data_IF_897127230603
#
_entry.id   IF_897127230603
#
_cell.length_a   1.000
_cell.length_b   1.000
_cell.length_c   1.000
_cell.angle_alpha   90.00
_cell.angle_beta   90.00
_cell.angle_gamma   90.00
#
_symmetry.space_group_name_H-M   'P 1'
#
loop_
_entity.id
_entity.type
_entity.pdbx_description
1 polymer ?
#
# COMPACT_ATOMS: atom_id res chain seq x y z
N UNK A 1 -3.43 -25.03 -6.05
CA UNK A 1 -3.67 -24.61 -5.96
C UNK A 1 -5.02 -23.40 -6.28
N UNK A 2 -5.48 -22.97 -5.36
CA UNK A 2 -6.48 -22.08 -5.78
C UNK A 2 -5.91 -20.84 -6.37
N UNK A 3 -6.01 -20.04 -7.30
CA UNK A 3 -5.57 -19.02 -7.88
C UNK A 3 -5.91 -17.94 -6.97
N UNK A 4 -5.07 -17.91 -6.01
CA UNK A 4 -5.60 -16.74 -5.32
C UNK A 4 -4.88 -15.47 -6.05
N UNK A 5 -5.66 -14.55 -6.69
CA UNK A 5 -5.27 -13.65 -7.35
C UNK A 5 -4.76 -12.38 -6.06
N UNK A 6 -3.34 -12.09 -6.38
CA UNK A 6 -2.94 -11.02 -5.52
C UNK A 6 -3.03 -9.71 -5.77
N UNK A 7 -2.83 -9.52 -4.31
CA UNK A 7 -4.00 -8.11 -4.09
C UNK A 7 -2.72 -6.87 -3.51
N UNK A 8 -2.27 -6.12 -4.01
CA UNK A 8 -1.30 -5.05 -3.64
C UNK A 8 -2.02 -3.68 -3.88
N UNK A 9 -1.62 -3.09 -2.69
CA UNK A 9 -1.94 -1.61 -2.29
C UNK A 9 -0.90 -1.18 -2.86
N UNK A 10 -1.10 0.31 -3.08
CA UNK A 10 -0.26 1.45 -3.56
C UNK A 10 -0.83 2.62 -2.34
N UNK A 11 0.58 3.20 -1.56
CA UNK A 11 0.65 4.38 -1.32
C UNK A 11 0.95 5.67 -1.54
N UNK A 12 0.13 6.43 -2.73
CA UNK A 12 1.11 7.74 -3.59
C UNK A 12 0.47 8.74 -3.01
N UNK A 13 1.84 9.10 -2.66
CA UNK A 13 2.54 10.75 -2.14
C UNK A 13 1.35 10.83 -0.61
N UNK A 14 1.75 9.85 0.34
CA UNK A 14 0.95 10.14 1.51
C UNK A 14 1.89 10.75 2.88
N UNK A 15 1.94 11.78 3.28
CA UNK A 15 2.72 12.17 3.84
C UNK A 15 2.55 12.29 5.11
N UNK A 16 1.14 12.02 5.62
CA UNK A 16 1.12 12.00 6.99
C UNK A 16 1.41 10.20 7.67
N UNK A 17 2.16 10.49 8.67
CA UNK A 17 2.41 9.49 9.26
C UNK A 17 1.34 8.70 10.18
N UNK A 18 0.45 9.32 10.51
CA UNK A 18 -0.63 8.42 11.67
C UNK A 18 -1.15 7.72 10.04
N UNK A 19 -1.46 8.28 8.91
CA UNK A 19 -2.39 7.98 7.86
C UNK A 19 -1.69 6.78 7.28
N UNK A 20 -0.11 6.85 7.08
CA UNK A 20 0.57 5.56 6.64
C UNK A 20 0.27 4.67 7.71
N UNK A 21 0.41 4.81 8.72
CA UNK A 21 0.66 3.25 9.81
C UNK A 21 -0.92 2.75 10.06
N UNK A 22 -1.57 3.62 9.95
CA UNK A 22 -2.98 3.22 9.75
C UNK A 22 -3.66 2.38 8.70
N UNK A 23 -2.87 2.85 7.42
CA UNK A 23 -3.11 1.94 6.32
C UNK A 23 -2.41 0.57 6.14
N UNK A 24 -0.93 0.71 6.52
CA UNK A 24 -0.16 -0.10 6.71
C UNK A 24 -0.94 -1.74 7.48
N UNK A 25 -1.46 -1.21 8.65
CA UNK A 25 -1.97 -2.15 9.69
C UNK A 25 -3.49 -2.36 8.64
N UNK A 26 -3.71 -1.84 7.97
CA UNK A 26 -4.96 -2.16 7.70
C UNK A 26 -5.26 -3.25 6.20
N UNK A 27 -3.89 -2.90 5.44
CA UNK A 27 -3.58 -3.82 4.53
C UNK A 27 -3.02 -5.10 5.01
N UNK A 28 -1.85 -5.12 6.07
CA UNK A 28 -1.60 -6.38 6.55
C UNK A 28 -2.99 -7.21 7.22
N UNK A 29 -3.85 -6.22 8.18
CA UNK A 29 -4.72 -7.29 8.76
C UNK A 29 -5.93 -8.08 7.42
N UNK A 30 -5.96 -7.07 6.31
CA UNK A 30 -6.49 -7.65 5.14
C UNK A 30 -6.38 -8.75 4.71
N UNK A 31 -4.95 -8.60 4.50
CA UNK A 31 -4.20 -9.99 3.76
C UNK A 31 -3.72 -9.23 2.49
N UNK A 32 -3.21 -8.05 2.51
CA UNK A 32 -2.52 -7.56 0.90
C UNK A 32 -1.46 -8.56 0.89
N UNK A 33 -0.89 -8.87 -0.29
CA UNK A 33 0.40 -9.40 -0.79
C UNK A 33 1.68 -9.01 -0.47
N UNK A 34 1.54 -6.89 -0.32
CA UNK A 34 2.23 -6.28 -0.77
C UNK A 34 1.92 -5.22 -0.90
N UNK A 35 2.36 -4.07 -0.01
CA UNK A 35 2.27 -2.26 0.24
C UNK A 35 3.24 -1.62 -0.57
N UNK A 36 2.89 -1.06 -1.11
CA UNK A 36 4.39 -0.50 -1.97
C UNK A 36 4.01 1.32 -2.24
N UNK A 37 5.17 2.23 -2.16
CA UNK A 37 4.83 3.08 -1.95
C UNK A 37 5.77 4.19 -2.67
N UNK A 38 5.14 5.33 -2.63
CA UNK A 38 6.02 6.29 -4.06
C UNK A 38 6.67 7.14 -2.88
N UNK A 39 8.20 8.10 -3.89
CA UNK A 39 8.63 8.98 -3.18
C UNK A 39 7.73 10.03 -2.47
N UNK A 40 7.48 10.64 -1.83
CA UNK A 40 6.95 11.50 -1.16
C UNK A 40 6.01 11.07 0.08
N UNK A 41 5.79 9.48 -0.18
CA UNK A 41 5.09 9.18 1.12
C UNK A 41 6.20 9.13 2.21
N UNK A 42 4.89 9.54 3.96
CA UNK A 42 5.94 9.16 4.78
C UNK A 42 6.60 8.40 4.81
N UNK A 43 8.41 8.35 5.47
CA UNK A 43 9.13 7.30 5.71
C UNK A 43 8.56 5.72 6.46
N UNK A 44 8.07 5.16 5.68
CA UNK A 44 7.77 3.69 6.65
C UNK A 44 7.93 3.45 7.73
N UNK A 45 9.24 3.84 8.02
CA UNK A 45 10.06 2.85 9.47
C UNK A 45 10.28 4.37 10.36
N UNK A 46 9.47 5.47 10.43
CA UNK A 46 9.92 6.54 11.16
C UNK A 46 9.36 6.10 12.34
N UNK A 47 10.09 6.25 13.54
CA UNK A 47 9.19 6.14 14.76
C UNK A 47 7.15 6.51 15.06
N UNK A 48 7.18 7.27 14.06
CA UNK A 48 5.72 8.02 14.20
C UNK A 48 4.90 7.11 13.29
N UNK A 49 5.13 6.18 11.94
CA UNK A 49 4.59 5.58 11.11
C UNK A 49 4.62 4.21 12.10
N UNK A 50 5.61 3.49 12.83
CA UNK A 50 5.57 2.61 13.31
C UNK A 50 4.66 2.54 14.28
N UNK A 51 4.46 3.71 15.58
CA UNK A 51 3.40 4.17 16.38
C UNK A 51 2.11 3.95 15.84
N UNK A 52 1.69 4.66 14.71
CA UNK A 52 0.67 4.84 14.08
C UNK A 52 -0.29 3.18 13.60
N UNK A 53 1.46 2.66 13.12
CA UNK A 53 0.58 0.95 13.38
C UNK A 53 0.64 0.31 14.43
N UNK A 54 0.53 0.88 15.57
CA UNK A 54 0.74 0.38 17.05
C UNK A 54 1.67 -0.36 17.35
N UNK A 55 2.85 -0.62 16.95
CA UNK A 55 3.75 -1.28 16.86
C UNK A 55 3.61 -2.71 16.47
N UNK A 56 2.40 -2.93 15.76
CA UNK A 56 2.08 -4.35 15.27
C UNK A 56 3.68 -4.91 14.40
N UNK A 57 3.86 -6.04 14.23
CA UNK A 57 4.71 -6.48 13.78
C UNK A 57 4.21 -6.65 12.39
N UNK A 58 4.19 -5.68 11.48
CA UNK A 58 3.43 -6.09 10.33
C UNK A 58 4.06 -7.83 9.48
N UNK A 59 3.53 -8.55 8.74
CA UNK A 59 3.55 -9.54 8.08
C UNK A 59 3.45 -9.11 6.24
N UNK A 60 3.00 -8.26 6.09
CA UNK A 60 3.10 -8.29 4.44
C UNK A 60 4.43 -6.77 4.12
N UNK A 61 5.24 -7.17 2.90
CA UNK A 61 6.41 -6.59 2.62
C UNK A 61 6.04 -5.82 2.29
N UNK A 62 6.75 -4.68 2.46
CA UNK A 62 6.22 -3.16 1.84
C UNK A 62 7.81 -2.76 1.67
N UNK A 63 7.39 -1.96 0.05
CA UNK A 63 8.91 -1.49 -0.58
C UNK A 63 8.36 -0.29 -1.18
N UNK A 64 9.80 0.49 -1.50
CA UNK A 64 9.05 1.69 -2.12
C UNK A 64 9.34 1.84 -3.87
N UNK A 65 8.70 2.59 -4.47
CA UNK A 65 8.42 2.40 -5.90
C UNK A 65 8.65 3.92 -6.31
N UNK A 66 9.25 4.50 -7.87
CA UNK A 66 8.96 5.52 -8.58
C UNK A 66 7.89 5.60 -8.39
N UNK A 67 7.08 5.30 -9.38
CA UNK A 67 5.97 5.50 -9.32
C UNK A 67 4.87 4.10 -9.97
N UNK A 68 3.75 4.51 -9.76
CA UNK A 68 2.46 3.58 -9.90
C UNK A 68 2.81 3.08 -11.66
N UNK A 69 3.29 3.76 -12.25
CA UNK A 69 3.34 3.54 -13.81
C UNK A 69 4.27 2.57 -13.81
N UNK A 70 5.62 2.41 -13.35
CA UNK A 70 6.02 1.47 -13.07
C UNK A 70 6.29 0.22 -12.77
N UNK A 71 4.90 0.14 -12.32
CA UNK A 71 4.84 -1.52 -11.75
C UNK A 71 3.17 -1.69 -12.21
N UNK A 72 2.64 -0.74 -13.08
CA UNK A 72 1.69 -1.46 -13.91
C UNK A 72 1.71 -2.52 -14.52
N UNK A 73 2.49 -1.93 -15.71
CA UNK A 73 2.86 -3.32 -16.64
C UNK A 73 2.94 -4.80 -15.62
N UNK A 74 3.77 -4.54 -14.92
CA UNK A 74 4.38 -6.11 -14.07
C UNK A 74 2.94 -6.69 -13.67
N UNK A 75 2.16 -5.81 -13.30
CA UNK A 75 0.95 -6.55 -12.50
C UNK A 75 -0.09 -6.82 -13.30
N UNK A 76 -0.04 -6.23 -14.65
CA UNK A 76 -0.61 -6.46 -16.00
C UNK A 76 -0.07 -8.08 -16.24
N UNK A 77 1.13 -8.07 -16.36
CA UNK A 77 1.47 -9.69 -16.91
C UNK A 77 1.42 -10.66 -15.64
N UNK A 78 1.51 -10.12 -14.30
CA UNK A 78 1.47 -11.34 -13.77
C UNK A 78 -0.16 -11.64 -13.36
N UNK A 79 -1.63 -11.27 -13.22
CA UNK A 79 -2.56 -10.77 -12.83
C UNK A 79 -2.79 -10.43 -11.79
N UNK A 80 -2.05 -9.38 -11.24
CA UNK A 80 -2.43 -8.83 -9.78
C UNK A 80 -3.55 -7.30 -9.53
N UNK A 81 -4.68 -7.74 -8.62
CA UNK A 81 -5.24 -6.47 -8.40
C UNK A 81 -4.13 -5.62 -7.78
N UNK A 82 -4.40 -4.15 -8.28
CA UNK A 82 -3.51 -3.18 -7.83
C UNK A 82 -4.91 -2.20 -7.95
N UNK A 83 -4.41 -1.56 -6.07
CA UNK A 83 -5.54 -0.99 -5.59
C UNK A 83 -4.32 0.29 -4.60
N UNK A 84 -4.75 1.69 -5.28
CA UNK A 84 -4.44 2.64 -4.82
C UNK A 84 -4.77 3.46 -3.45
N UNK A 85 -4.62 3.96 -2.62
CA UNK A 85 -5.14 4.45 -1.28
C UNK A 85 -4.58 6.23 -1.20
N UNK A 86 -5.64 6.83 -1.83
CA UNK A 86 -5.56 8.12 -1.37
C UNK A 86 -6.11 8.71 -0.47
N UNK A 87 -6.15 10.12 -0.27
CA UNK A 87 -6.05 11.22 0.83
C UNK A 87 -6.85 12.08 0.51
N UNK A 88 -8.15 12.57 0.68
CA UNK A 88 -9.05 13.61 0.28
C UNK A 88 -9.52 14.42 1.26
N UNK A 89 -9.04 15.72 2.11
CA UNK A 89 -9.05 16.12 3.16
C UNK A 89 -8.77 15.10 4.93
N UNK A 90 -9.45 14.58 5.21
CA UNK A 90 -9.29 13.36 6.27
C UNK A 90 -9.98 11.79 5.90
N UNK A 91 -10.77 11.89 4.97
CA UNK A 91 -11.20 10.88 4.32
C UNK A 91 -10.20 10.24 3.49
N UNK A 92 -10.38 8.64 3.45
CA UNK A 92 -9.66 7.69 2.47
C UNK A 92 -10.35 7.37 1.52
N UNK A 93 -9.91 7.35 0.26
CA UNK A 93 -10.40 6.55 -0.72
C UNK A 93 -9.49 5.30 -1.55
N UNK A 94 -10.04 4.76 -2.30
CA UNK A 94 -9.41 3.82 -2.95
C UNK A 94 -9.73 3.65 -4.48
N UNK A 95 -8.56 3.80 -5.46
CA UNK A 95 -8.86 3.68 -6.36
C UNK A 95 -8.24 2.28 -7.13
N UNK A 96 -9.62 1.66 -7.81
CA UNK A 96 -9.04 0.44 -8.88
C UNK A 96 -8.22 0.52 -9.72
N UNK A 97 -6.75 0.76 -10.06
CA UNK A 97 -6.16 0.72 -10.92
C UNK A 97 -5.88 -0.61 -11.76
N UNK A 98 -6.84 -1.57 -11.39
CA UNK A 98 -6.66 -2.97 -12.83
C UNK A 98 -6.76 -3.61 -11.60
N UNK A 99 -7.58 -4.69 -12.67
CA UNK A 99 -7.79 -6.64 -12.37
C UNK A 99 -6.95 -6.86 -14.13
N UNK A 100 -5.94 -7.26 -13.62
CA UNK A 100 -5.38 -7.94 -14.53
C UNK A 100 -4.46 -9.19 -14.94
#
# INVERSE_FOLDING_TARGET
GLSHQPLILVLENLQDPGHVGTLLRTADSAGADAVLYTKGTADVYSPKVVRAAMGSLLHVPVCKIESVSSVKPLCQAQGIRLWGAHLNGSAYYFDHYGIF
#
